data_IF_520698700796
#
_entry.id   IF_520698700796
#
_cell.length_a   1.000
_cell.length_b   1.000
_cell.length_c   1.000
_cell.angle_alpha   90.00
_cell.angle_beta   90.00
_cell.angle_gamma   90.00
#
_symmetry.space_group_name_H-M   'P 1'
#
loop_
_entity.id
_entity.type
_entity.pdbx_description
1 polymer ?
#
# COMPACT_ATOMS: atom_id res chain seq x y z
N UNK A 1 12.02 6.22 -1.39
CA UNK A 1 11.17 4.99 -1.94
C UNK A 1 9.85 5.38 -0.69
N UNK A 2 8.94 5.84 -1.44
CA UNK A 2 7.95 5.92 -0.49
C UNK A 2 7.36 4.94 0.40
N UNK A 3 7.56 4.14 1.81
CA UNK A 3 6.63 3.15 2.18
C UNK A 3 5.60 3.38 2.69
N UNK A 4 4.23 3.43 2.18
CA UNK A 4 2.99 3.59 3.08
C UNK A 4 2.95 1.72 3.60
N UNK A 5 2.30 2.66 5.15
CA UNK A 5 2.26 1.20 6.16
C UNK A 5 0.50 1.76 6.44
N UNK A 6 0.05 0.20 6.15
CA UNK A 6 -1.86 0.09 6.49
C UNK A 6 -1.62 -0.51 7.81
N UNK A 7 -2.11 0.05 8.38
CA UNK A 7 -2.44 -0.34 9.98
C UNK A 7 -4.06 -0.48 10.00
N UNK A 8 -4.10 -1.56 10.99
CA UNK A 8 -5.58 -2.00 11.57
C UNK A 8 -5.59 -2.46 12.89
N UNK A 9 -6.81 -3.06 13.14
CA UNK A 9 -7.27 -3.71 14.66
C UNK A 9 -7.38 -5.17 14.22
N UNK A 10 -7.63 -5.49 13.30
CA UNK A 10 -7.81 -7.25 12.72
C UNK A 10 -7.22 -7.12 11.32
N UNK A 11 -6.82 -8.64 10.53
CA UNK A 11 -6.54 -9.00 9.40
C UNK A 11 -7.56 -8.68 8.80
N UNK A 12 -8.74 -9.04 8.73
CA UNK A 12 -9.36 -8.79 7.13
C UNK A 12 -9.70 -7.76 6.93
N UNK A 13 -9.69 -6.22 8.57
CA UNK A 13 -9.95 -4.85 7.62
C UNK A 13 -8.53 -4.12 7.11
N UNK A 14 -7.36 -4.94 7.54
CA UNK A 14 -6.15 -4.06 6.59
C UNK A 14 -6.22 -4.88 5.37
N UNK A 15 -6.91 -6.02 5.31
CA UNK A 15 -6.74 -6.95 3.51
C UNK A 15 -7.98 -6.44 2.90
N UNK A 16 -9.22 -6.34 3.45
CA UNK A 16 -10.37 -5.50 3.08
C UNK A 16 -9.46 -4.01 2.39
N UNK A 17 -8.92 -3.58 2.98
CA UNK A 17 -8.78 -1.96 2.86
C UNK A 17 -7.35 -1.84 1.43
N UNK A 18 -7.01 -3.27 2.10
CA UNK A 18 -5.64 -2.88 0.75
C UNK A 18 -6.42 -3.41 0.01
N UNK A 19 -7.04 -4.34 -0.80
CA UNK A 19 -7.79 -4.69 -1.89
C UNK A 19 -8.92 -3.95 -2.63
N UNK A 20 -9.27 -2.85 -1.72
CA UNK A 20 -9.90 -1.78 -1.96
C UNK A 20 -8.76 -0.86 -2.59
N UNK A 21 -7.34 -0.25 -2.17
CA UNK A 21 -6.79 0.36 -2.77
C UNK A 21 -6.17 0.01 -4.03
N UNK A 22 -5.92 -1.22 -3.65
CA UNK A 22 -5.37 -1.84 -5.33
C UNK A 22 -6.43 -1.84 -6.72
N UNK A 23 -7.78 -1.89 -6.12
CA UNK A 23 -8.51 -2.03 -7.19
C UNK A 23 -8.59 -0.46 -7.95
N UNK A 24 -8.21 0.47 -6.91
CA UNK A 24 -9.10 1.90 -7.10
C UNK A 24 -7.57 2.97 -7.90
N UNK A 25 -6.95 2.74 -7.38
CA UNK A 25 -5.46 3.69 -7.62
C UNK A 25 -5.57 2.83 -9.07
N UNK A 26 -5.00 4.52 -9.93
CA UNK A 26 -4.44 4.17 -11.57
C UNK A 26 -3.04 3.65 -11.46
N UNK A 27 -1.74 4.17 -10.84
CA UNK A 27 -0.82 3.19 -10.34
C UNK A 27 -0.86 2.00 -9.18
N UNK A 28 0.42 1.22 -10.15
CA UNK A 28 0.28 -0.09 -9.37
C UNK A 28 0.75 0.24 -8.06
N UNK A 29 -0.38 -0.15 -7.16
CA UNK A 29 0.15 -0.26 -5.88
C UNK A 29 0.12 -1.51 -5.65
N UNK A 30 0.73 -2.60 -4.91
CA UNK A 30 0.47 -3.63 -4.01
C UNK A 30 0.80 -3.98 -2.83
N UNK A 31 0.50 -4.27 -2.08
CA UNK A 31 0.64 -4.75 -0.36
C UNK A 31 1.28 -6.19 -0.12
N UNK A 32 2.18 -5.78 1.11
CA UNK A 32 2.42 -7.46 1.55
C UNK A 32 1.61 -8.32 2.27
N UNK A 33 1.63 -9.68 2.20
CA UNK A 33 1.36 -10.32 3.25
C UNK A 33 0.85 -9.30 4.58
N UNK A 34 -0.63 -9.35 5.18
CA UNK A 34 -0.99 -9.03 6.41
C UNK A 34 0.01 -9.57 7.67
N UNK A 35 0.75 -8.56 8.66
CA UNK A 35 1.18 -9.14 9.73
C UNK A 35 1.31 -8.70 10.78
N UNK A 36 1.58 -9.26 11.95
CA UNK A 36 0.91 -8.69 13.12
C UNK A 36 2.47 -8.32 13.84
N UNK A 37 1.94 -7.12 14.61
CA UNK A 37 3.09 -6.43 15.46
C UNK A 37 2.38 -5.39 16.56
N UNK A 38 3.61 -4.95 17.47
CA UNK A 38 2.78 -4.14 19.04
C UNK A 38 3.32 -2.80 18.28
N UNK A 39 2.51 -2.06 18.57
CA UNK A 39 2.71 -0.59 18.21
C UNK A 39 3.07 0.05 19.74
N UNK A 40 3.97 0.56 20.25
CA UNK A 40 4.24 1.36 21.21
C UNK A 40 3.27 2.84 21.43
N UNK A 41 2.97 3.35 20.07
CA UNK A 41 1.82 4.33 20.09
C UNK A 41 0.18 3.62 20.48
N UNK A 42 0.30 2.78 20.66
CA UNK A 42 -1.18 2.52 21.48
C UNK A 42 -0.62 1.42 22.66
N UNK A 43 0.10 1.66 23.50
CA UNK A 43 0.46 1.21 24.63
C UNK A 43 1.11 0.19 24.45
N UNK A 44 1.41 -0.91 23.26
CA UNK A 44 1.71 -1.73 22.67
C UNK A 44 0.63 -3.32 22.75
N UNK A 45 -0.84 -2.35 22.06
CA UNK A 45 -1.35 -3.46 21.64
C UNK A 45 -1.09 -4.10 20.32
N UNK A 46 -1.64 -5.18 20.43
CA UNK A 46 -1.56 -5.81 18.69
C UNK A 46 -2.17 -5.21 17.94
N UNK A 47 -1.15 -4.75 16.76
CA UNK A 47 -1.97 -4.41 15.47
C UNK A 47 -1.96 -5.30 14.37
N UNK A 48 -2.59 -4.96 13.12
CA UNK A 48 -2.18 -5.76 12.28
C UNK A 48 -1.48 -4.96 10.89
N UNK A 49 -0.71 -4.92 10.01
CA UNK A 49 -0.25 -4.18 9.21
C UNK A 49 0.23 -5.28 7.90
N UNK A 50 0.00 -3.53 7.21
CA UNK A 50 0.71 -4.36 5.50
C UNK A 50 1.04 -2.79 5.06
N UNK A 51 2.60 -3.16 4.29
CA UNK A 51 2.96 -2.66 3.45
C UNK A 51 2.78 -2.29 2.30
N UNK A 52 2.70 -1.41 1.56
CA UNK A 52 2.45 -0.68 -0.13
C UNK A 52 4.06 -0.74 -0.56
N UNK A 53 3.91 -1.17 -1.74
CA UNK A 53 4.51 -0.76 -2.91
C UNK A 53 3.91 -0.22 -4.58
N UNK A 54 5.10 0.57 -4.42
CA UNK A 54 4.44 1.82 -5.55
C UNK A 54 4.96 1.52 -6.39
N UNK A 55 4.62 1.19 -7.88
CA UNK A 55 5.45 1.09 -8.92
C UNK A 55 5.14 2.24 -9.47
N UNK A 56 5.92 2.88 -9.93
CA UNK A 56 5.99 3.96 -10.94
C UNK A 56 5.69 3.43 -12.07
N UNK A 57 5.17 3.23 -12.86
CA UNK A 57 5.30 3.32 -14.49
C UNK A 57 5.65 4.66 -14.79
N UNK A 58 6.87 5.12 -15.09
CA UNK A 58 6.53 5.86 -16.28
C UNK A 58 6.23 5.81 -17.74
N UNK A 59 5.31 6.54 -17.84
CA UNK A 59 4.97 6.25 -19.13
C UNK A 59 5.67 7.21 -19.76
N UNK A 60 6.47 6.51 -20.75
CA UNK A 60 7.03 7.32 -21.92
C UNK A 60 6.03 8.34 -22.07
N UNK A 61 7.00 9.49 -22.05
CA UNK A 61 5.75 10.82 -22.85
C UNK A 61 5.93 10.76 -24.56
N UNK A 62 4.70 11.14 -24.90
CA UNK A 62 4.79 10.33 -26.25
C UNK A 62 5.65 11.42 -27.04
N UNK A 63 6.76 10.67 -27.95
CA UNK A 63 8.11 11.31 -28.08
C UNK A 63 7.53 12.51 -29.43
N UNK A 64 7.40 13.27 -29.17
CA UNK A 64 7.19 15.04 -30.00
C UNK A 64 7.27 14.57 -31.32
N UNK A 65 7.21 13.57 -31.86
CA UNK A 65 6.89 13.50 -33.49
C UNK A 65 6.86 14.87 -34.37
N UNK A 66 7.36 15.65 -34.16
CA UNK A 66 6.98 16.60 -34.81
C UNK A 66 8.58 16.26 -36.26
N UNK A 67 7.30 16.51 -36.90
CA UNK A 67 8.01 16.40 -38.80
C UNK A 67 8.71 17.32 -39.67
#
# INVERSE_FOLDING_TARGET
>A
MVQLRLEGDSADEVQAIADTIESFFPQHISFSHVRTGTNPRYTGQQKFFSYARIEMTILPLPSDSSE
#
